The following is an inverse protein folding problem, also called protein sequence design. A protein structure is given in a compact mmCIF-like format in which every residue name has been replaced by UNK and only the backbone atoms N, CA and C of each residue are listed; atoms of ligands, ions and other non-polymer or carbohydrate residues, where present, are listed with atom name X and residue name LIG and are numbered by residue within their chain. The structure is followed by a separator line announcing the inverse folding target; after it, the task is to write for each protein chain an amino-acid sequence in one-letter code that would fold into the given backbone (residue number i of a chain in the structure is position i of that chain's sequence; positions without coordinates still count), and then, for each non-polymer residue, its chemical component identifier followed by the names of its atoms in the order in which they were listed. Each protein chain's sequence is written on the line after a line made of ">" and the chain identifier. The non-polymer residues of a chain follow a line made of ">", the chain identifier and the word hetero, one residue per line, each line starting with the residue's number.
data_IF_404901856639
#
_entry.id   IF_404901856639
#
_cell.length_a   1.000
_cell.length_b   1.000
_cell.length_c   1.000
_cell.angle_alpha   90.00
_cell.angle_beta   90.00
_cell.angle_gamma   90.00
#
_symmetry.space_group_name_H-M   'P 1'
#
loop_
_entity.id
_entity.type
_entity.pdbx_description
1 polymer ?
#
# COMPACT_ATOMS: atom_id res chain seq x y z
N UNK A 1 68.35 -7.84 -40.01
CA UNK A 1 66.73 -8.15 -39.74
C UNK A 1 66.17 -8.01 -39.07
N UNK A 2 65.25 -6.78 -39.36
CA UNK A 2 64.08 -6.08 -38.53
C UNK A 2 62.97 -7.08 -38.99
N UNK A 3 62.29 -7.06 -37.54
CA UNK A 3 61.07 -7.83 -37.11
C UNK A 3 60.31 -6.83 -37.22
N UNK A 4 58.95 -7.10 -38.04
CA UNK A 4 57.96 -6.46 -38.10
C UNK A 4 57.18 -6.81 -37.47
N UNK A 5 57.23 -6.92 -36.35
CA UNK A 5 55.56 -7.10 -35.25
C UNK A 5 53.94 -6.18 -35.51
N UNK A 6 53.22 -6.99 -36.23
CA UNK A 6 52.02 -6.92 -36.94
C UNK A 6 51.03 -6.41 -35.34
N UNK A 7 50.54 -5.45 -34.99
CA UNK A 7 49.74 -5.08 -33.91
C UNK A 7 48.08 -5.32 -34.65
N UNK A 8 47.38 -6.07 -34.30
CA UNK A 8 45.83 -6.51 -34.05
C UNK A 8 45.06 -5.82 -33.90
N UNK A 9 45.27 -4.90 -34.56
CA UNK A 9 43.79 -3.19 -33.78
C UNK A 9 42.66 -4.05 -34.01
N UNK A 10 42.21 -4.61 -32.97
CA UNK A 10 40.79 -5.28 -33.05
C UNK A 10 39.83 -4.02 -32.74
N UNK A 11 39.05 -4.06 -33.72
CA UNK A 11 38.34 -2.84 -34.02
C UNK A 11 37.00 -3.65 -33.29
N UNK A 12 36.34 -3.17 -31.86
CA UNK A 12 35.50 -3.34 -31.07
C UNK A 12 34.19 -2.16 -32.09
N UNK A 13 33.23 -2.86 -32.95
CA UNK A 13 32.50 -2.10 -33.43
C UNK A 13 31.47 -1.51 -32.15
N UNK A 14 31.73 0.22 -32.52
CA UNK A 14 30.60 0.53 -31.30
C UNK A 14 29.45 0.55 -32.16
N UNK A 15 28.76 -0.44 -31.17
CA UNK A 15 27.17 -0.22 -31.68
C UNK A 15 26.43 1.52 -32.04
N UNK A 16 25.42 1.11 -32.49
CA UNK A 16 24.78 2.60 -32.82
C UNK A 16 24.06 2.85 -31.35
N UNK A 17 23.63 3.80 -31.61
CA UNK A 17 22.86 4.50 -30.32
C UNK A 17 22.02 3.53 -30.39
N UNK A 18 21.08 3.35 -31.35
CA UNK A 18 20.11 2.58 -31.74
C UNK A 18 19.75 1.08 -30.93
N UNK A 19 21.26 0.28 -31.35
CA UNK A 19 21.48 -0.75 -31.26
C UNK A 19 21.79 -0.81 -29.26
N UNK A 20 22.10 0.01 -28.94
CA UNK A 20 22.26 0.40 -27.20
C UNK A 20 20.84 0.28 -26.37
N UNK A 21 19.83 1.12 -27.08
CA UNK A 21 18.66 1.79 -26.86
C UNK A 21 18.11 0.17 -26.83
N UNK A 22 17.94 -0.53 -27.94
CA UNK A 22 17.44 -1.86 -28.13
C UNK A 22 17.74 -2.75 -26.78
N UNK A 23 19.04 -3.11 -26.80
CA UNK A 23 19.64 -4.35 -26.14
C UNK A 23 19.64 -3.66 -24.45
N UNK A 24 18.79 -2.29 -24.02
CA UNK A 24 18.92 -1.82 -22.53
C UNK A 24 17.15 -2.05 -22.61
N UNK A 25 16.80 -2.11 -23.59
CA UNK A 25 15.05 -2.24 -23.38
C UNK A 25 14.45 -3.36 -23.20
N UNK A 26 15.33 -4.55 -24.19
CA UNK A 26 15.59 -5.94 -23.85
C UNK A 26 15.60 -6.34 -22.30
N UNK A 27 17.20 -6.28 -21.89
CA UNK A 27 17.71 -6.72 -20.71
C UNK A 27 16.85 -5.84 -19.75
N UNK A 28 16.33 -4.72 -19.33
CA UNK A 28 15.22 -4.05 -18.75
C UNK A 28 13.59 -4.18 -18.69
N UNK A 29 13.05 -4.83 -19.74
CA UNK A 29 11.82 -4.73 -19.83
C UNK A 29 10.97 -6.19 -20.93
N UNK A 30 11.71 -6.34 -21.75
CA UNK A 30 10.98 -7.50 -22.53
C UNK A 30 11.60 -8.27 -22.10
N UNK A 31 12.49 -9.11 -21.68
CA UNK A 31 12.84 -10.30 -20.96
C UNK A 31 11.84 -10.73 -19.98
N UNK A 32 11.39 -9.73 -18.76
CA UNK A 32 10.68 -9.86 -17.94
C UNK A 32 8.96 -10.01 -19.04
N UNK A 33 8.37 -9.48 -19.70
CA UNK A 33 7.66 -9.86 -20.22
C UNK A 33 7.72 -11.15 -20.97
N UNK A 34 8.21 -11.88 -21.43
CA UNK A 34 8.73 -12.70 -21.67
C UNK A 34 8.69 -14.12 -20.98
N UNK A 35 9.15 -13.53 -19.71
CA UNK A 35 9.61 -15.17 -18.68
C UNK A 35 8.17 -14.54 -17.93
N UNK A 36 7.34 -14.05 -17.95
CA UNK A 36 6.25 -13.41 -17.22
C UNK A 36 5.21 -14.52 -17.77
N UNK A 37 5.06 -13.79 -19.17
CA UNK A 37 3.98 -14.13 -20.35
C UNK A 37 3.69 -15.11 -21.10
N UNK A 38 5.26 -15.68 -21.51
CA UNK A 38 5.65 -16.57 -22.75
C UNK A 38 5.97 -17.82 -22.45
N UNK A 39 6.97 -17.92 -21.98
CA UNK A 39 8.09 -18.93 -21.77
C UNK A 39 7.36 -20.13 -21.03
N UNK A 40 6.78 -19.89 -20.21
CA UNK A 40 5.95 -20.85 -19.49
C UNK A 40 5.13 -22.05 -20.36
N UNK A 41 4.38 -21.54 -21.59
CA UNK A 41 4.16 -22.54 -22.89
C UNK A 41 5.21 -22.24 -23.76
N UNK A 42 6.01 -21.55 -24.14
CA UNK A 42 7.06 -21.07 -25.12
C UNK A 42 8.83 -21.11 -24.83
N UNK A 43 8.93 -22.19 -23.90
CA UNK A 43 10.36 -22.22 -23.66
C UNK A 43 11.14 -23.07 -22.23
N UNK A 44 9.98 -23.30 -21.12
CA UNK A 44 10.18 -23.77 -19.79
C UNK A 44 10.77 -25.01 -19.94
N UNK A 45 10.18 -25.91 -20.83
CA UNK A 45 9.95 -27.26 -20.70
C UNK A 45 10.11 -27.39 -22.01
N UNK A 46 11.47 -27.46 -22.89
CA UNK A 46 12.05 -28.09 -24.06
C UNK A 46 11.32 -29.83 -24.88
N UNK A 47 10.68 -30.17 -24.23
CA UNK A 47 10.26 -30.97 -24.70
C UNK A 47 9.00 -31.29 -25.05
N UNK A 48 7.89 -30.05 -24.23
CA UNK A 48 6.44 -29.50 -24.59
C UNK A 48 6.21 -28.28 -25.26
N UNK A 49 7.00 -27.76 -26.07
CA UNK A 49 6.68 -26.43 -26.73
C UNK A 49 5.41 -26.49 -27.51
N UNK A 50 4.67 -25.36 -27.31
CA UNK A 50 3.48 -25.48 -27.36
C UNK A 50 3.72 -24.87 -28.96
N UNK A 51 3.34 -24.94 -30.27
CA UNK A 51 3.29 -24.76 -31.53
C UNK A 51 4.48 -24.68 -31.90
N UNK A 52 5.41 -25.39 -31.53
CA UNK A 52 6.79 -26.15 -31.39
C UNK A 52 7.62 -24.25 -31.75
N UNK A 53 7.02 -23.68 -30.89
CA UNK A 53 7.66 -22.36 -30.99
C UNK A 53 8.37 -22.15 -29.75
N UNK A 54 9.95 -21.73 -29.74
CA UNK A 54 10.80 -21.85 -28.88
C UNK A 54 11.16 -19.97 -28.49
N UNK A 55 10.82 -19.17 -27.37
CA UNK A 55 11.09 -18.21 -27.23
C UNK A 55 12.21 -17.33 -26.35
N UNK A 56 12.89 -18.59 -26.07
CA UNK A 56 13.99 -18.44 -24.98
C UNK A 56 15.62 -17.73 -25.64
N UNK A 57 15.33 -17.62 -27.00
CA UNK A 57 16.83 -17.58 -27.84
C UNK A 57 16.59 -17.03 -29.13
N UNK A 58 17.11 -15.60 -29.31
CA UNK A 58 16.80 -14.51 -30.62
C UNK A 58 16.57 -15.93 -31.73
N UNK A 59 17.37 -16.51 -32.02
CA UNK A 59 17.89 -17.47 -33.24
C UNK A 59 16.45 -18.32 -32.94
N UNK A 60 16.38 -19.05 -32.10
CA UNK A 60 14.79 -19.68 -32.06
C UNK A 60 13.68 -19.33 -32.27
N UNK A 61 13.59 -17.74 -32.10
CA UNK A 61 12.95 -16.83 -31.84
C UNK A 61 12.37 -16.28 -33.68
N UNK A 62 13.75 -16.05 -34.12
CA UNK A 62 13.71 -15.97 -36.10
C UNK A 62 13.94 -17.56 -36.79
N UNK A 63 14.00 -18.63 -35.84
CA UNK A 63 13.13 -19.58 -36.82
C UNK A 63 11.44 -19.60 -37.14
N UNK A 64 11.09 -19.44 -35.67
CA UNK A 64 9.61 -19.67 -35.88
C UNK A 64 9.37 -21.58 -35.14
N UNK A 65 7.94 -21.58 -34.97
CA UNK A 65 7.27 -22.86 -34.80
C UNK A 65 6.59 -23.45 -35.91
N UNK A 66 5.89 -24.49 -35.57
CA UNK A 66 4.76 -25.11 -36.69
C UNK A 66 4.26 -23.96 -37.92
N UNK A 67 4.60 -22.77 -37.93
CA UNK A 67 4.22 -22.08 -38.76
C UNK A 67 5.47 -21.94 -39.89
N UNK A 68 6.19 -22.23 -39.71
CA UNK A 68 8.03 -21.91 -40.81
C UNK A 68 7.57 -21.11 -40.41
N UNK A 69 6.81 -19.62 -39.71
CA UNK A 69 7.46 -18.33 -40.00
C UNK A 69 7.87 -17.86 -38.64
N UNK A 70 9.14 -16.65 -39.02
CA UNK A 70 9.63 -16.47 -37.99
C UNK A 70 8.43 -15.51 -37.06
N UNK A 71 8.54 -15.70 -35.59
CA UNK A 71 7.93 -14.98 -34.68
C UNK A 71 8.14 -13.37 -34.27
N UNK A 72 9.15 -12.97 -34.77
CA UNK A 72 9.39 -11.65 -35.01
C UNK A 72 10.04 -11.47 -36.15
N UNK A 73 9.55 -10.40 -37.03
CA UNK A 73 10.15 -9.59 -37.97
C UNK A 73 11.30 -8.29 -37.89
N UNK A 74 12.59 -8.40 -37.74
CA UNK A 74 13.10 -7.35 -36.90
C UNK A 74 12.62 -6.07 -37.62
N UNK A 75 12.69 -5.02 -36.66
CA UNK A 75 11.98 -3.46 -37.10
C UNK A 75 10.55 -3.23 -38.01
N UNK A 76 9.89 -4.46 -38.29
CA UNK A 76 8.70 -4.75 -38.54
C UNK A 76 7.72 -4.98 -37.54
N UNK A 77 7.23 -4.69 -36.32
CA UNK A 77 5.92 -5.04 -35.62
C UNK A 77 5.10 -5.46 -35.94
N UNK A 78 4.50 -4.81 -37.21
CA UNK A 78 3.12 -4.92 -38.09
C UNK A 78 3.14 -6.37 -38.69
N UNK A 79 4.25 -6.45 -39.23
CA UNK A 79 4.71 -8.10 -40.06
C UNK A 79 5.08 -9.17 -39.02
N UNK A 80 5.16 -9.46 -37.75
CA UNK A 80 5.67 -9.98 -36.67
C UNK A 80 4.31 -10.89 -36.07
N UNK A 81 4.48 -12.13 -36.10
CA UNK A 81 3.64 -13.04 -35.59
C UNK A 81 3.44 -12.97 -33.79
N UNK A 82 4.58 -12.76 -33.46
CA UNK A 82 4.50 -13.07 -32.01
C UNK A 82 3.81 -11.16 -31.07
N UNK A 83 3.95 -9.92 -32.43
CA UNK A 83 3.15 -9.16 -32.15
C UNK A 83 1.72 -8.81 -32.09
N UNK A 84 1.35 -10.03 -33.43
CA UNK A 84 -0.01 -9.31 -33.69
C UNK A 84 -0.90 -10.12 -32.68
N UNK A 85 -0.73 -11.54 -32.29
CA UNK A 85 -1.07 -12.49 -31.60
C UNK A 85 -0.85 -11.82 -30.02
N UNK A 86 -0.16 -10.74 -29.54
CA UNK A 86 0.01 -10.27 -28.28
C UNK A 86 -1.08 -9.41 -28.21
N UNK A 87 -1.09 -8.23 -29.67
CA UNK A 87 -2.17 -6.96 -29.50
C UNK A 87 -3.85 -7.87 -29.54
N UNK A 88 -3.88 -9.09 -29.79
CA UNK A 88 -5.52 -9.50 -30.42
C UNK A 88 -6.35 -9.18 -31.37
N UNK A 89 -5.65 -7.92 -32.72
CA UNK A 89 -5.83 -7.12 -33.12
C UNK A 89 -6.59 -8.09 -34.79
N UNK A 90 -5.72 -9.30 -35.01
CA UNK A 90 -5.41 -10.14 -36.12
C UNK A 90 -6.06 -11.61 -35.72
N UNK A 91 -7.10 -12.16 -35.18
CA UNK A 91 -7.29 -13.36 -34.80
C UNK A 91 -7.59 -14.41 -35.36
N UNK A 92 -7.38 -13.76 -36.85
CA UNK A 92 -8.42 -14.88 -38.08
C UNK A 92 -6.55 -15.29 -38.40
N UNK A 93 -5.39 -14.73 -38.43
CA UNK A 93 -4.42 -15.53 -38.86
C UNK A 93 -3.75 -16.08 -37.32
N UNK A 94 -3.50 -15.22 -36.37
CA UNK A 94 -2.98 -15.28 -35.21
C UNK A 94 -3.71 -15.52 -33.99
N UNK A 95 -3.78 -16.65 -33.33
CA UNK A 95 -4.58 -16.96 -31.95
C UNK A 95 -4.01 -15.82 -30.95
N UNK A 96 -4.79 -15.25 -30.04
CA UNK A 96 -4.34 -14.38 -29.54
C UNK A 96 -3.55 -15.04 -27.90
N UNK A 97 -2.44 -14.41 -27.73
CA UNK A 97 -1.23 -14.99 -26.61
C UNK A 97 -0.98 -13.88 -25.95
N UNK A 98 -1.03 -13.80 -24.41
CA UNK A 98 -1.18 -15.04 -23.99
C UNK A 98 -2.97 -15.70 -23.98
N UNK A 99 -3.45 -16.99 -24.14
CA UNK A 99 -4.72 -17.43 -24.61
C UNK A 99 -5.94 -16.97 -23.66
N UNK A 100 -5.47 -16.89 -22.13
CA UNK A 100 -6.13 -16.35 -20.94
C UNK A 100 -6.22 -14.92 -20.83
N UNK A 101 -7.69 -13.97 -21.06
CA UNK A 101 -7.58 -12.80 -21.51
C UNK A 101 -7.67 -11.91 -19.85
N UNK A 102 -7.43 -12.71 -18.88
CA UNK A 102 -6.90 -12.12 -17.67
C UNK A 102 -4.80 -11.97 -17.61
N UNK A 103 -4.34 -12.20 -18.23
CA UNK A 103 -2.99 -12.30 -18.67
C UNK A 103 -2.81 -11.80 -19.76
N UNK A 104 -3.44 -10.83 -20.81
CA UNK A 104 -3.20 -10.17 -22.02
C UNK A 104 -2.26 -8.89 -21.37
N UNK A 105 -1.44 -9.01 -22.53
CA UNK A 105 -0.31 -7.56 -22.31
C UNK A 105 -0.94 -6.59 -22.20
N UNK A 106 -0.63 -5.41 -20.80
CA UNK A 106 -0.90 -4.44 -20.87
C UNK A 106 -0.56 -3.50 -21.98
N UNK A 107 -1.39 -2.34 -22.45
CA UNK A 107 -1.04 -1.39 -23.49
C UNK A 107 0.53 -0.89 -23.57
N UNK A 108 1.08 -0.51 -21.90
CA UNK A 108 2.55 -0.37 -21.44
C UNK A 108 3.52 -1.39 -22.15
N UNK A 109 2.97 -2.55 -21.69
CA UNK A 109 4.08 -3.70 -22.10
C UNK A 109 3.89 -4.26 -23.60
N UNK A 110 2.91 -4.09 -24.45
CA UNK A 110 2.84 -4.07 -25.97
C UNK A 110 3.33 -2.88 -26.27
N UNK A 111 3.57 -1.14 -26.39
CA UNK A 111 4.43 -0.29 -26.76
C UNK A 111 5.45 -0.74 -26.69
N UNK A 112 6.38 -1.27 -25.46
CA UNK A 112 7.71 -1.65 -24.91
C UNK A 112 8.11 -2.64 -26.00
N UNK A 113 7.12 -4.07 -26.34
CA UNK A 113 7.43 -5.36 -27.71
C UNK A 113 7.58 -4.36 -29.17
N UNK A 114 6.45 -3.27 -29.27
CA UNK A 114 6.61 -2.79 -30.27
C UNK A 114 7.76 -1.68 -30.90
N UNK A 115 8.32 -1.07 -29.44
CA UNK A 115 9.60 -0.58 -29.80
C UNK A 115 10.67 -1.43 -29.91
N UNK A 116 10.62 -2.28 -29.26
CA UNK A 116 12.46 -3.25 -29.40
C UNK A 116 12.28 -3.85 -30.59
N UNK A 117 10.72 -4.34 -31.21
CA UNK A 117 11.12 -5.16 -32.48
C UNK A 117 11.65 -4.02 -33.68
N UNK A 118 10.99 -2.84 -33.45
CA UNK A 118 11.23 -1.51 -34.57
C UNK A 118 12.98 -1.34 -34.26
N UNK A 119 13.30 -1.41 -32.85
CA UNK A 119 14.62 -1.50 -32.42
C UNK A 119 15.67 -2.35 -33.64
N UNK A 120 14.63 -3.76 -34.20
CA UNK A 120 15.76 -4.90 -34.73
C UNK A 120 15.75 -5.67 -33.53
N UNK A 121 14.72 -5.91 -32.66
CA UNK A 121 14.48 -7.08 -31.74
C UNK A 121 15.86 -7.53 -31.88
N UNK A 122 16.92 -6.57 -30.45
CA UNK A 122 18.14 -7.45 -30.11
C UNK A 122 18.35 -8.15 -29.02
N UNK A 123 18.89 -9.07 -28.91
CA UNK A 123 18.76 -10.07 -27.55
C UNK A 123 20.45 -10.00 -27.15
N UNK A 124 20.81 -9.01 -26.25
CA UNK A 124 22.41 -9.03 -25.76
C UNK A 124 22.26 -10.05 -24.83
N UNK A 125 23.69 -10.66 -24.95
CA UNK A 125 24.55 -11.54 -24.23
C UNK A 125 24.02 -11.53 -22.74
N UNK A 126 24.10 -12.31 -22.02
CA UNK A 126 23.61 -12.67 -20.75
C UNK A 126 24.75 -10.72 -19.64
N UNK A 127 25.99 -11.45 -20.27
CA UNK A 127 26.96 -10.26 -19.75
C UNK A 127 26.24 -8.68 -19.70
N UNK A 128 25.72 -8.50 -20.73
CA UNK A 128 25.78 -7.06 -21.28
C UNK A 128 24.42 -6.60 -20.65
N UNK A 129 23.17 -7.83 -20.53
CA UNK A 129 21.85 -7.91 -19.37
C UNK A 129 22.02 -7.67 -18.13
N UNK A 130 22.81 -8.25 -17.29
CA UNK A 130 23.88 -8.34 -16.28
C UNK A 130 24.02 -6.45 -16.17
N UNK A 131 25.14 -6.13 -16.98
CA UNK A 131 25.39 -4.97 -17.01
C UNK A 131 24.37 -3.87 -17.23
N UNK A 132 23.39 -3.46 -18.01
CA UNK A 132 22.32 -2.81 -18.25
C UNK A 132 21.36 -2.37 -16.89
N UNK A 133 21.08 -3.86 -15.99
CA UNK A 133 20.60 -4.28 -15.10
C UNK A 133 21.44 -3.40 -13.36
N UNK A 134 22.62 -3.21 -13.79
CA UNK A 134 23.07 -2.77 -12.86
C UNK A 134 23.05 -1.49 -12.77
N UNK A 135 23.24 -0.63 -14.22
CA UNK A 135 23.45 0.51 -14.51
C UNK A 135 22.20 1.15 -13.94
N UNK A 136 21.12 0.41 -14.49
CA UNK A 136 19.44 1.04 -14.02
C UNK A 136 19.28 0.93 -12.46
N UNK A 137 19.74 -0.27 -11.65
CA UNK A 137 19.54 0.09 -10.04
C UNK A 137 20.57 0.88 -9.46
N UNK A 138 21.56 1.11 -10.48
CA UNK A 138 22.67 2.45 -10.04
C UNK A 138 21.85 3.90 -9.27
N UNK A 139 20.73 3.82 -10.47
CA UNK A 139 20.29 5.59 -10.48
C UNK A 139 18.74 5.39 -9.32
N UNK A 140 19.23 6.59 -8.67
CA UNK A 140 17.73 6.14 -7.36
C UNK A 140 16.85 6.71 -8.04
N UNK A 141 16.75 7.51 -9.23
CA UNK A 141 15.25 7.99 -9.61
C UNK A 141 15.47 8.06 -11.19
N UNK A 142 14.55 7.77 -11.77
CA UNK A 142 14.14 7.52 -13.16
C UNK A 142 12.89 7.62 -13.32
N UNK A 143 12.56 8.10 -15.08
CA UNK A 143 11.29 8.20 -15.94
C UNK A 143 9.85 7.35 -14.98
N UNK A 144 10.68 6.15 -14.37
CA UNK A 144 10.35 5.19 -13.97
C UNK A 144 9.19 4.93 -12.22
N UNK A 145 10.23 6.46 -11.88
CA UNK A 145 9.92 6.35 -10.57
C UNK A 145 11.14 6.48 -9.39
N UNK A 146 10.99 6.39 -8.04
CA UNK A 146 11.84 6.50 -7.21
C UNK A 146 12.54 4.79 -6.79
N UNK A 147 13.55 4.27 -6.83
CA UNK A 147 14.32 3.21 -6.22
C UNK A 147 13.75 3.31 -4.86
N UNK A 148 13.36 2.48 -4.06
CA UNK A 148 13.44 2.78 -2.23
C UNK A 148 14.10 1.50 -2.49
N UNK A 149 15.44 1.32 -1.39
CA UNK A 149 16.51 0.51 -0.63
C UNK A 149 15.38 -0.41 -0.13
N UNK A 150 15.30 -1.98 0.04
CA UNK A 150 14.59 -2.59 0.28
C UNK A 150 15.65 -3.36 0.75
N UNK A 151 15.18 -4.93 1.91
CA UNK A 151 15.86 -5.67 2.45
C UNK A 151 15.89 -7.06 1.32
N UNK A 152 14.62 -6.95 0.27
CA UNK A 152 14.20 -8.07 -0.57
C UNK A 152 13.31 -8.47 -0.85
N UNK A 153 12.44 -8.61 -1.89
CA UNK A 153 10.98 -9.19 -2.39
C UNK A 153 11.87 -10.96 -2.29
N UNK A 154 10.33 -11.54 -3.37
CA UNK A 154 10.33 -12.70 -3.40
C UNK A 154 10.82 -12.84 -4.96
N UNK A 155 10.71 -11.98 -5.43
CA UNK A 155 11.40 -11.67 -7.13
C UNK A 155 12.43 -10.48 -7.58
N UNK A 156 13.08 -10.34 -8.75
CA UNK A 156 13.94 -9.32 -8.74
C UNK A 156 13.09 -7.75 -8.90
N UNK A 157 11.98 -8.20 -9.58
CA UNK A 157 11.05 -7.02 -9.77
C UNK A 157 10.66 -6.08 -8.45
N UNK A 158 10.44 -7.43 -7.58
CA UNK A 158 9.78 -6.42 -6.34
C UNK A 158 10.87 -6.17 -5.33
N UNK A 159 11.79 -6.79 -5.44
CA UNK A 159 13.41 -5.84 -4.81
C UNK A 159 13.73 -5.07 -5.01
N UNK A 160 13.49 -4.42 -6.28
CA UNK A 160 13.89 -3.58 -7.06
C UNK A 160 13.07 -2.63 -7.81
N UNK A 161 11.75 -2.27 -7.06
CA UNK A 161 10.32 -1.48 -7.61
C UNK A 161 10.58 -0.48 -7.54
N UNK A 162 10.55 0.47 -8.30
CA UNK A 162 10.35 2.03 -8.54
C UNK A 162 8.54 2.46 -8.17
N UNK A 163 8.96 3.37 -7.54
CA UNK A 163 7.55 4.24 -7.12
C UNK A 163 7.25 5.42 -7.50
N UNK A 164 6.10 5.41 -8.19
CA UNK A 164 5.91 6.99 -8.88
C UNK A 164 5.49 7.96 -7.06
N UNK A 165 5.59 9.28 -7.07
CA UNK A 165 5.43 10.05 -5.89
C UNK A 165 4.30 10.03 -5.68
N UNK A 166 3.26 9.67 -6.82
CA UNK A 166 1.61 9.66 -6.75
C UNK A 166 1.41 8.29 -5.87
N UNK A 167 2.19 7.15 -6.48
CA UNK A 167 1.95 5.96 -5.81
C UNK A 167 1.86 5.89 -4.04
N UNK A 168 3.58 6.73 -3.66
CA UNK A 168 3.96 6.76 -2.59
C UNK A 168 3.33 8.41 -1.36
N UNK A 169 2.38 8.89 -1.98
CA UNK A 169 1.99 10.22 -1.41
C UNK A 169 1.76 10.11 -0.04
N UNK A 170 1.31 8.88 0.91
CA UNK A 170 1.14 8.79 2.19
C UNK A 170 2.60 8.66 2.90
N UNK A 171 3.81 8.87 2.34
CA UNK A 171 5.11 8.73 2.47
C UNK A 171 5.54 10.21 2.47
N UNK A 172 5.03 11.24 2.12
CA UNK A 172 5.56 12.41 0.96
C UNK A 172 5.10 13.08 2.66
N UNK A 173 6.04 14.46 2.47
CA UNK A 173 5.93 15.32 3.67
C UNK A 173 4.83 15.91 3.20
N UNK A 174 3.63 16.27 3.76
CA UNK A 174 2.67 17.14 4.67
C UNK A 174 2.24 18.35 3.47
N UNK A 175 1.82 18.61 2.41
CA UNK A 175 1.78 20.02 2.45
C UNK A 175 0.09 19.69 1.74
N UNK A 176 0.39 21.67 2.68
CA UNK A 176 -1.39 22.02 2.03
C UNK A 176 -2.38 22.59 1.32
N UNK A 177 -3.05 21.95 0.46
CA UNK A 177 -3.21 22.37 -0.82
C UNK A 177 -3.76 23.66 -0.98
N UNK A 178 -3.90 24.24 -1.69
CA UNK A 178 -4.77 25.58 -2.25
C UNK A 178 -6.31 25.00 -2.31
N UNK A 179 -6.94 26.20 -1.55
CA UNK A 179 -8.53 26.16 -1.33
C UNK A 179 -9.03 26.12 -2.84
N UNK A 180 -9.53 25.38 -3.29
CA UNK A 180 -10.66 25.48 -4.94
C UNK A 180 -11.32 26.86 -4.34
N UNK A 181 -11.18 28.04 -5.73
CA UNK A 181 -12.47 29.28 -5.40
C UNK A 181 -13.92 28.70 -5.60
N UNK A 182 -15.00 28.85 -4.83
CA UNK A 182 -16.04 29.21 -4.89
C UNK A 182 -17.26 28.53 -4.35
N UNK A 183 -16.55 28.18 -2.92
CA UNK A 183 -17.48 27.63 -1.68
C UNK A 183 -17.31 28.17 -0.23
N UNK A 184 -17.99 28.32 0.38
CA UNK A 184 -17.76 29.27 1.79
C UNK A 184 -16.88 28.21 2.62
N UNK A 185 -17.00 27.38 2.87
CA UNK A 185 -16.56 26.28 3.52
C UNK A 185 -15.39 25.24 2.80
N UNK A 186 -13.59 25.46 3.34
CA UNK A 186 -13.21 24.43 2.44
C UNK A 186 -12.87 23.08 1.91
N UNK A 187 -13.55 22.41 2.81
CA UNK A 187 -14.01 21.20 2.66
C UNK A 187 -15.36 20.95 1.29
N UNK A 188 -16.06 21.96 1.06
CA UNK A 188 -17.04 21.76 0.08
C UNK A 188 -16.79 21.78 -1.13
N UNK A 189 -15.55 23.04 -1.01
CA UNK A 189 -14.52 23.36 -2.45
C UNK A 189 -14.29 22.57 -2.67
N UNK A 190 -13.56 21.27 -1.98
CA UNK A 190 -12.63 20.05 -2.78
C UNK A 190 -13.65 19.21 -3.03
N UNK A 191 -14.61 18.82 -2.78
CA UNK A 191 -15.97 17.79 -2.73
C UNK A 191 -16.55 18.28 -4.10
N UNK A 192 -16.53 19.53 -3.96
CA UNK A 192 -17.37 20.52 -5.09
C UNK A 192 -16.93 20.55 -6.56
N UNK A 193 -15.64 20.43 -6.19
CA UNK A 193 -14.35 20.46 -7.64
C UNK A 193 -14.30 18.98 -8.60
N UNK A 194 -14.34 17.98 -7.30
CA UNK A 194 -14.31 16.17 -7.07
C UNK A 194 -15.63 16.09 -8.04
N UNK A 195 -16.84 16.49 -7.78
CA UNK A 195 -18.19 16.14 -8.17
C UNK A 195 -18.00 16.82 -9.75
N UNK A 196 -18.16 17.96 -9.75
CA UNK A 196 -18.28 18.23 -10.93
C UNK A 196 -17.30 18.06 -12.04
N UNK A 197 -15.91 17.80 -11.53
CA UNK A 197 -15.30 17.25 -12.91
C UNK A 197 -15.39 15.53 -13.03
N UNK A 198 -16.29 14.73 -12.16
CA UNK A 198 -17.34 14.01 -12.72
C UNK A 198 -18.45 13.88 -13.33
N UNK A 199 -18.74 15.01 -13.17
CA UNK A 199 -20.02 15.09 -13.91
C UNK A 199 -21.16 15.28 -12.85
N UNK A 200 -21.19 15.39 -11.92
CA UNK A 200 -21.98 15.31 -10.77
C UNK A 200 -22.64 16.21 -9.59
N UNK A 201 -23.85 16.81 -9.44
CA UNK A 201 -24.14 18.12 -8.60
C UNK A 201 -24.57 17.14 -7.40
N UNK A 202 -24.14 18.25 -6.24
CA UNK A 202 -24.60 18.24 -5.08
C UNK A 202 -25.88 17.95 -4.75
N UNK A 203 -26.07 16.94 -4.12
CA UNK A 203 -27.52 16.42 -3.41
C UNK A 203 -28.05 17.40 -2.84
N UNK A 204 -29.82 17.50 -2.73
CA UNK A 204 -30.46 18.81 -1.97
C UNK A 204 -29.96 18.44 -1.07
N UNK A 205 -30.14 19.15 0.26
CA UNK A 205 -30.46 19.17 1.90
C UNK A 205 -30.84 18.43 2.10
N UNK A 206 -31.08 17.51 3.35
CA UNK A 206 -32.26 16.54 4.45
C UNK A 206 -32.90 17.50 4.66
N UNK A 207 -34.09 17.19 4.88
CA UNK A 207 -34.42 17.76 5.80
C UNK A 207 -34.36 17.56 7.18
N UNK A 208 -35.23 18.36 8.60
CA UNK A 208 -35.04 18.66 8.96
C UNK A 208 -34.39 17.54 10.68
N UNK A 209 -35.61 16.44 10.26
CA UNK A 209 -36.05 15.77 11.32
C UNK A 209 -35.07 14.01 11.00
N UNK A 210 -34.52 14.20 9.41
CA UNK A 210 -33.00 13.52 8.90
C UNK A 210 -31.64 13.85 9.13
N UNK A 211 -31.93 15.29 9.44
CA UNK A 211 -30.46 15.80 10.02
C UNK A 211 -30.48 15.92 11.66
N UNK A 212 -31.52 15.96 12.68
CA UNK A 212 -31.57 15.60 13.69
C UNK A 212 -30.93 14.31 14.20
N UNK A 213 -31.97 13.69 13.55
CA UNK A 213 -31.94 12.01 13.57
C UNK A 213 -30.28 11.31 13.31
N UNK A 214 -29.38 11.79 12.52
CA UNK A 214 -28.22 11.45 11.68
C UNK A 214 -27.20 12.48 12.69
N UNK A 215 -27.40 13.77 13.01
CA UNK A 215 -26.26 14.30 14.30
C UNK A 215 -26.76 13.52 16.10
N UNK A 216 -27.46 13.17 15.86
CA UNK A 216 -27.89 12.36 17.18
C UNK A 216 -27.18 10.83 17.20
N UNK A 217 -27.06 9.90 16.39
CA UNK A 217 -26.49 8.56 15.92
C UNK A 217 -25.25 8.49 15.78
N UNK A 218 -24.98 9.66 14.90
CA UNK A 218 -23.47 10.01 14.49
C UNK A 218 -22.21 10.40 16.18
N UNK A 219 -23.17 11.68 16.97
CA UNK A 219 -22.56 11.88 18.20
C UNK A 219 -22.36 11.53 19.19
N UNK A 220 -23.78 10.71 19.04
CA UNK A 220 -23.84 9.79 20.59
C UNK A 220 -24.75 8.77 20.55
N UNK A 221 -24.90 8.04 19.42
CA UNK A 221 -25.33 6.84 19.33
C UNK A 221 -26.85 6.53 19.80
N UNK A 222 -27.13 7.43 20.61
CA UNK A 222 -28.73 7.33 20.87
C UNK A 222 -29.69 8.48 19.91
N UNK A 223 -31.08 7.83 19.81
CA UNK A 223 -31.96 8.72 18.84
C UNK A 223 -32.28 9.26 20.30
N UNK A 224 -32.94 10.53 18.93
CA UNK A 224 -33.18 11.75 19.63
C UNK A 224 -34.88 11.75 20.56
N UNK A 225 -35.35 12.43 21.75
CA UNK A 225 -36.35 11.92 21.93
C UNK A 225 -37.59 13.01 21.05
N UNK A 226 -38.59 12.40 21.18
CA UNK A 226 -40.18 13.17 20.43
C UNK A 226 -39.98 14.62 21.07
N UNK A 227 -39.65 15.03 22.20
CA UNK A 227 -39.22 16.45 23.30
C UNK A 227 -37.85 17.10 22.17
N UNK A 228 -36.90 16.49 22.07
CA UNK A 228 -35.71 16.92 21.93
C UNK A 228 -35.63 17.68 19.84
N UNK A 229 -36.78 16.97 19.68
CA UNK A 229 -37.31 17.16 18.04
C UNK A 229 -37.86 18.21 17.90
N UNK A 230 -38.93 18.06 18.81
CA UNK A 230 -40.13 19.34 18.98
C UNK A 230 -39.10 20.67 19.30
N UNK A 231 -38.37 20.97 20.38
CA UNK A 231 -37.79 22.25 20.57
C UNK A 231 -36.80 22.28 19.73
N UNK A 232 -36.09 21.50 19.18
CA UNK A 232 -35.14 21.59 17.70
C UNK A 232 -36.02 22.28 16.76
N UNK A 233 -37.10 21.61 16.32
CA UNK A 233 -38.00 22.33 15.38
C UNK A 233 -38.54 23.67 15.73
N UNK A 234 -38.31 23.78 16.51
CA UNK A 234 -38.60 25.43 17.37
C UNK A 234 -37.76 26.33 16.64
N UNK A 235 -36.39 26.12 17.26
CA UNK A 235 -35.51 27.10 17.02
C UNK A 235 -35.05 26.62 15.46
N UNK A 236 -35.25 26.21 14.74
CA UNK A 236 -34.83 25.43 13.31
C UNK A 236 -35.97 26.79 12.42
N UNK A 237 -36.93 26.96 13.10
CA UNK A 237 -37.91 27.74 12.39
C UNK A 237 -37.25 29.19 12.13
N UNK A 238 -37.07 29.41 13.67
CA UNK A 238 -36.52 30.77 13.46
C UNK A 238 -35.13 31.44 13.12
N UNK A 239 -34.17 30.55 13.63
CA UNK A 239 -32.98 30.37 12.53
C UNK A 239 -31.90 28.88 12.20
N UNK A 240 -32.08 28.75 11.64
CA UNK A 240 -31.66 27.13 10.68
C UNK A 240 -30.19 26.89 11.10
N UNK A 241 -29.70 27.99 10.69
CA UNK A 241 -28.22 27.81 11.20
C UNK A 241 -27.61 27.78 12.11
N UNK A 242 -28.30 29.23 13.36
CA UNK A 242 -27.99 28.84 14.64
C UNK A 242 -28.09 27.33 15.54
N UNK A 243 -29.64 27.28 14.99
CA UNK A 243 -30.09 25.85 15.64
C UNK A 243 -29.56 24.69 15.79
N UNK A 244 -28.65 24.48 14.17
CA UNK A 244 -27.68 23.69 14.10
C UNK A 244 -26.25 23.71 14.77
N UNK A 245 -26.05 25.08 14.50
CA UNK A 245 -24.77 24.68 15.25
C UNK A 245 -24.51 24.54 16.97
N UNK A 246 -25.91 24.99 17.78
CA UNK A 246 -26.23 24.79 18.86
C UNK A 246 -26.54 23.60 19.01
N UNK A 247 -27.37 22.75 18.27
CA UNK A 247 -27.26 21.16 18.61
C UNK A 247 -26.43 20.28 18.40
N UNK A 248 -25.49 20.69 17.54
CA UNK A 248 -24.01 19.77 17.63
C UNK A 248 -23.33 20.82 18.68
N UNK A 249 -23.30 21.62 19.15
CA UNK A 249 -22.56 22.00 20.16
C UNK A 249 -23.04 21.37 21.15
N UNK A 250 -24.13 20.93 21.76
CA UNK A 250 -25.21 20.28 22.69
C UNK A 250 -24.53 18.86 22.86
N UNK A 251 -24.59 18.27 21.48
CA UNK A 251 -24.22 16.61 21.04
C UNK A 251 -22.59 16.96 21.63
N UNK A 252 -22.05 17.65 21.51
CA UNK A 252 -20.54 16.98 21.67
C UNK A 252 -20.32 17.53 22.88
N UNK A 253 -20.92 18.31 24.15
CA UNK A 253 -21.03 18.48 25.10
C UNK A 253 -20.97 17.12 25.78
N UNK A 254 -22.10 16.37 25.48
CA UNK A 254 -22.85 15.28 26.06
C UNK A 254 -21.74 13.99 26.66
N UNK A 255 -21.58 13.65 27.72
CA UNK A 255 -20.68 12.42 27.99
C UNK A 255 -20.91 10.94 27.19
N UNK A 256 -22.35 10.83 26.21
CA UNK A 256 -22.41 10.00 25.39
C UNK A 256 -20.99 10.00 24.10
N UNK A 257 -20.70 10.91 23.83
CA UNK A 257 -19.41 11.88 22.38
C UNK A 257 -19.00 10.70 22.91
N UNK A 258 -18.13 10.31 24.03
CA UNK A 258 -17.08 9.61 24.19
C UNK A 258 -17.30 8.09 24.21
N UNK A 259 -18.42 7.74 24.75
CA UNK A 259 -18.70 6.79 24.53
C UNK A 259 -19.55 5.91 23.54
N UNK A 260 -19.72 7.08 22.20
CA UNK A 260 -19.79 6.38 20.82
C UNK A 260 -18.38 6.46 20.33
N UNK A 261 -17.78 7.48 20.21
CA UNK A 261 -16.48 7.88 19.63
C UNK A 261 -15.91 6.65 20.10
N UNK A 262 -15.33 6.76 21.61
CA UNK A 262 -14.70 5.60 22.24
C UNK A 262 -15.21 4.29 22.08
N UNK A 263 -16.23 3.76 21.28
CA UNK A 263 -16.62 2.53 20.35
C UNK A 263 -15.27 2.25 19.43
N UNK A 264 -15.45 3.19 18.52
CA UNK A 264 -15.01 2.95 17.25
C UNK A 264 -12.93 2.95 17.29
N UNK A 265 -12.45 4.03 18.92
CA UNK A 265 -11.31 3.62 18.86
C UNK A 265 -11.11 1.87 19.63
N UNK A 266 -11.74 1.40 20.18
CA UNK A 266 -11.89 0.44 21.31
C UNK A 266 -11.73 -0.70 20.08
N UNK A 267 -12.62 -0.96 19.10
CA UNK A 267 -12.42 -1.56 17.81
C UNK A 267 -11.08 -1.61 17.55
N UNK A 268 -10.62 -0.73 16.96
CA UNK A 268 -9.07 -0.23 16.32
C UNK A 268 -8.35 -1.12 17.38
N UNK A 269 -8.22 -0.38 18.86
CA UNK A 269 -7.21 -1.49 19.45
C UNK A 269 -7.64 -2.54 20.30
N UNK A 270 -8.49 -3.29 19.34
CA UNK A 270 -8.75 -5.04 19.60
C UNK A 270 -9.10 -4.97 21.05
N UNK A 271 -10.08 -3.93 22.10
CA UNK A 271 -10.54 -3.88 23.38
C UNK A 271 -11.50 -5.01 23.27
N UNK A 272 -11.20 -6.03 24.27
CA UNK A 272 -11.50 -6.98 25.16
C UNK A 272 -11.75 -7.22 26.41
N UNK A 273 -12.34 -7.53 27.35
CA UNK A 273 -12.98 -7.62 28.35
C UNK A 273 -11.74 -9.00 29.14
N UNK A 274 -11.79 -10.30 28.20
CA UNK A 274 -11.46 -11.50 28.51
C UNK A 274 -9.89 -11.70 27.74
N UNK A 275 -8.87 -12.26 27.78
CA UNK A 275 -7.45 -13.08 27.23
C UNK A 275 -7.54 -13.24 25.90
N UNK A 276 -8.55 -14.06 25.49
CA UNK A 276 -8.86 -14.81 24.12
C UNK A 276 -8.34 -15.91 24.33
N UNK A 277 -8.41 -17.10 23.01
CA UNK A 277 -7.93 -18.62 23.20
C UNK A 277 -8.59 -19.41 24.09
N UNK A 278 -8.38 -20.61 23.88
CA UNK A 278 -9.24 -21.51 24.80
C UNK A 278 -9.73 -21.32 26.53
N UNK A 279 -8.92 -20.11 26.86
CA UNK A 279 -9.16 -20.67 28.26
C UNK A 279 -9.60 -19.43 28.66
N UNK A 280 -9.72 -18.46 27.67
CA UNK A 280 -10.56 -17.54 27.77
C UNK A 280 -10.66 -16.69 29.00
N UNK A 281 -9.77 -16.56 30.11
CA UNK A 281 -9.33 -15.54 30.82
C UNK A 281 -9.88 -14.23 31.06
N UNK A 282 -10.47 -14.01 31.95
CA UNK A 282 -11.00 -12.81 32.76
C UNK A 282 -9.86 -11.71 32.69
N UNK A 283 -10.05 -10.47 32.07
CA UNK A 283 -8.97 -9.29 32.78
C UNK A 283 -9.94 -8.51 33.41
N UNK A 284 -9.75 -8.68 34.72
CA UNK A 284 -11.05 -7.85 35.23
C UNK A 284 -10.57 -6.20 35.59
N UNK A 285 -9.26 -5.56 35.24
CA UNK A 285 -9.14 -4.32 35.33
C UNK A 285 -9.05 -3.46 33.78
N UNK A 286 -9.51 -4.83 32.65
CA UNK A 286 -9.49 -3.56 31.57
C UNK A 286 -10.23 -2.88 31.09
N UNK A 287 -11.66 -2.80 31.96
CA UNK A 287 -12.47 -1.61 31.77
C UNK A 287 -12.09 0.26 32.17
N UNK A 288 -10.70 -0.02 33.06
CA UNK A 288 -10.23 1.10 33.10
C UNK A 288 -9.36 1.77 31.48
N UNK A 289 -9.09 0.98 30.90
CA UNK A 289 -8.28 1.77 29.63
C UNK A 289 -9.96 2.26 28.73
N UNK A 290 -11.26 1.26 28.50
CA UNK A 290 -12.34 1.70 28.05
C UNK A 290 -12.65 2.38 28.68
N UNK A 291 -12.68 3.35 30.00
CA UNK A 291 -13.07 4.72 30.27
C UNK A 291 -12.10 5.77 30.27
N UNK A 292 -10.60 5.20 30.15
CA UNK A 292 -9.56 6.58 29.94
C UNK A 292 -10.30 6.66 28.34
N UNK A 293 -10.45 5.75 27.34
CA UNK A 293 -10.56 6.24 26.09
C UNK A 293 -11.79 7.20 26.35
N UNK A 294 -13.03 6.69 26.96
CA UNK A 294 -13.98 7.28 26.97
C UNK A 294 -13.79 9.22 27.14
N UNK A 295 -13.24 9.10 28.42
CA UNK A 295 -12.55 10.32 28.81
C UNK A 295 -11.66 11.06 28.47
N UNK A 296 -11.09 10.36 27.78
CA UNK A 296 -10.16 11.08 26.52
C UNK A 296 -10.84 12.16 25.16
N UNK A 297 -11.91 11.18 24.05
CA UNK A 297 -13.09 11.63 23.64
C UNK A 297 -13.34 13.00 24.48
N UNK A 298 -14.56 12.68 25.65
CA UNK A 298 -15.18 13.72 25.85
C UNK A 298 -14.14 15.20 26.72
N UNK A 299 -12.71 14.99 26.66
CA UNK A 299 -12.14 16.18 27.05
C UNK A 299 -11.33 16.67 25.78
N UNK A 300 -11.72 16.36 24.58
CA UNK A 300 -11.36 16.40 23.23
C UNK A 300 -9.74 16.46 23.29
N UNK A 301 -9.24 15.42 23.93
CA UNK A 301 -7.63 14.91 23.98
C UNK A 301 -7.10 15.27 22.80
N UNK A 302 -5.81 16.26 22.76
CA UNK A 302 -4.95 15.93 21.44
C UNK A 302 -4.80 14.72 20.92
N UNK A 303 -4.52 14.24 19.55
CA UNK A 303 -4.69 13.18 18.88
C UNK A 303 -2.97 12.63 19.50
N UNK A 304 -2.23 13.99 19.12
CA UNK A 304 -0.78 13.31 19.33
C UNK A 304 -0.38 13.41 20.60
N UNK A 305 -1.14 13.56 21.68
CA UNK A 305 -0.41 12.94 23.16
C UNK A 305 -1.91 11.77 23.66
N UNK A 306 -2.63 11.44 22.89
CA UNK A 306 -3.35 10.08 22.99
C UNK A 306 -2.21 9.16 22.41
N UNK A 307 -1.87 9.31 21.38
CA UNK A 307 -1.09 8.29 20.99
C UNK A 307 0.55 8.00 21.81
N UNK A 308 0.68 9.62 22.59
CA UNK A 308 2.26 8.78 22.71
C UNK A 308 1.49 8.44 24.32
N UNK A 309 0.61 8.73 25.13
CA UNK A 309 0.44 8.15 26.34
C UNK A 309 -0.42 6.89 25.92
N UNK A 310 -0.47 6.00 24.63
CA UNK A 310 -0.91 4.64 24.76
C UNK A 310 0.84 3.86 24.57
N UNK A 311 1.31 4.37 23.53
CA UNK A 311 2.68 3.68 23.45
C UNK A 311 3.95 4.02 24.68
N UNK A 312 3.97 5.25 25.42
CA UNK A 312 5.16 5.52 26.13
C UNK A 312 4.38 6.10 27.39
N UNK A 313 2.85 5.66 27.84
CA UNK A 313 2.85 6.53 29.12
C UNK A 313 3.33 5.90 29.87
N UNK A 314 3.67 5.00 30.40
CA UNK A 314 4.62 4.76 31.86
C UNK A 314 6.11 5.19 32.20
N UNK A 315 6.45 5.51 30.44
CA UNK A 315 7.95 6.26 30.72
C UNK A 315 7.12 7.89 30.82
N UNK A 316 6.15 8.28 30.46
CA UNK A 316 5.84 9.51 31.30
C UNK A 316 5.38 9.59 32.30
N UNK A 317 4.78 8.47 33.19
CA UNK A 317 4.42 9.01 34.42
C UNK A 317 5.76 8.78 34.83
N UNK A 318 6.61 7.41 34.97
CA UNK A 318 7.90 7.88 35.59
C UNK A 318 8.88 9.37 35.73
N UNK A 319 8.90 9.88 34.11
CA UNK A 319 9.59 10.97 34.16
C UNK A 319 8.20 12.78 35.28
N UNK A 320 7.29 12.03 35.74
CA UNK A 320 6.67 13.05 36.25
C UNK A 320 7.16 12.67 37.96
N UNK A 321 7.30 14.33 38.77
CA UNK A 321 7.27 14.03 39.87
C UNK A 321 6.36 13.11 40.58
N UNK A 322 7.26 12.40 41.82
CA UNK A 322 6.17 11.33 42.73
C UNK A 322 4.83 11.78 42.77
N UNK A 323 4.95 13.05 43.35
CA UNK A 323 3.41 13.52 43.99
C UNK A 323 2.37 14.51 43.15
N UNK A 324 3.44 14.11 42.00
CA UNK A 324 2.59 14.68 40.29
C UNK A 324 2.38 13.58 39.10
N UNK A 325 2.47 11.96 39.88
CA UNK A 325 2.25 11.39 38.62
C UNK A 325 0.93 10.39 38.41
N UNK A 326 0.43 10.64 37.44
CA UNK A 326 -0.94 10.64 36.68
C UNK A 326 -1.08 9.15 36.75
N UNK A 327 -1.80 8.76 37.16
CA UNK A 327 -2.27 7.03 36.88
C UNK A 327 -3.02 6.66 35.41
N UNK A 328 -3.40 7.63 35.04
CA UNK A 328 -4.15 7.30 34.12
C UNK A 328 -3.41 7.30 32.66
N UNK A 329 -2.06 7.65 33.08
CA UNK A 329 -0.61 7.21 31.95
C UNK A 329 -0.36 6.10 31.90
N UNK A 330 -0.32 5.04 33.21
CA UNK A 330 -0.47 3.62 33.12
C UNK A 330 -0.96 2.64 32.49
N UNK A 331 -2.77 3.54 33.04
CA UNK A 331 -4.23 2.89 32.24
C UNK A 331 -3.94 2.98 30.63
N UNK A 332 -3.33 3.99 30.17
CA UNK A 332 -3.31 4.48 28.45
C UNK A 332 -2.57 3.61 27.91
N UNK A 333 -1.12 2.47 28.75
CA UNK A 333 -0.42 1.80 28.05
C UNK A 333 -0.96 0.06 28.18
N UNK A 334 -2.09 -0.38 28.38
CA UNK A 334 -3.45 -1.21 28.49
C UNK A 334 -3.71 -1.32 26.87
N UNK A 335 -3.14 -0.26 26.36
CA UNK A 335 -3.36 -0.62 24.48
C UNK A 335 -2.83 -1.46 24.07
N UNK A 336 -1.25 -1.72 24.94
CA UNK A 336 -0.53 -3.06 24.68
C UNK A 336 -0.62 -4.03 25.05
N UNK A 337 -1.43 -4.27 25.66
CA UNK A 337 -1.97 -5.51 26.74
C UNK A 337 -3.56 -5.84 25.71
N UNK A 338 -3.89 -5.52 24.88
CA UNK A 338 -5.10 -5.85 24.13
C UNK A 338 -5.27 -6.93 23.32
N UNK A 339 -4.25 -7.62 22.97
CA UNK A 339 -3.98 -8.58 22.10
C UNK A 339 -4.40 -9.96 23.05
N UNK A 340 -4.21 -11.06 22.53
CA UNK A 340 -5.05 -12.16 22.57
C UNK A 340 -3.92 -12.94 23.29
N UNK A 341 -4.10 -13.17 24.91
CA UNK A 341 -2.99 -13.83 25.74
C UNK A 341 -3.34 -15.15 26.49
N UNK A 342 -2.79 -16.05 26.76
CA UNK A 342 -2.97 -17.25 27.49
C UNK A 342 -1.68 -17.38 27.91
N UNK A 343 -1.23 -17.25 29.34
CA UNK A 343 0.14 -18.07 29.54
C UNK A 343 0.38 -19.22 29.55
N UNK A 344 -0.81 -20.53 30.20
CA UNK A 344 -0.74 -21.41 29.74
C UNK A 344 -0.60 -22.43 28.13
N UNK A 345 -0.67 -21.33 27.26
CA UNK A 345 -0.48 -21.96 26.12
C UNK A 345 0.43 -22.41 25.36
N UNK A 346 1.87 -21.81 25.81
CA UNK A 346 2.79 -21.68 24.92
C UNK A 346 4.03 -22.03 25.87
N UNK A 347 4.99 -22.02 25.26
CA UNK A 347 6.65 -22.22 26.20
C UNK A 347 6.78 -21.14 26.23
N UNK A 348 7.21 -19.98 27.22
CA UNK A 348 7.28 -18.84 27.73
C UNK A 348 8.15 -17.73 26.22
N UNK A 349 8.99 -18.20 25.59
CA UNK A 349 9.61 -17.72 24.37
C UNK A 349 8.90 -17.50 23.35
N UNK A 350 8.10 -18.63 22.90
CA UNK A 350 7.53 -18.27 22.04
C UNK A 350 5.97 -17.30 22.08
N UNK A 351 5.33 -17.12 23.51
CA UNK A 351 4.40 -16.73 23.84
C UNK A 351 5.20 -15.13 23.83
N UNK A 352 6.17 -14.69 24.19
CA UNK A 352 6.61 -13.71 23.80
C UNK A 352 6.87 -13.00 22.67
N UNK A 353 6.92 -13.85 21.74
CA UNK A 353 7.41 -13.58 20.27
C UNK A 353 5.95 -13.21 19.51
N UNK A 354 4.87 -13.99 20.10
CA UNK A 354 3.44 -13.89 19.49
C UNK A 354 2.86 -12.42 20.16
N UNK A 355 3.35 -12.18 20.99
CA UNK A 355 2.81 -11.05 21.86
C UNK A 355 3.36 -10.06 21.22
N UNK A 356 4.81 -9.96 20.64
CA UNK A 356 5.51 -8.66 20.21
C UNK A 356 5.22 -8.46 18.57
N UNK A 357 4.59 -9.58 17.92
CA UNK A 357 4.13 -9.50 16.90
C UNK A 357 3.03 -9.18 16.69
N UNK A 358 1.92 -9.38 17.75
CA UNK A 358 1.08 -8.72 17.93
C UNK A 358 1.17 -6.84 18.26
N UNK A 359 1.62 -6.53 19.23
CA UNK A 359 1.80 -5.09 19.68
C UNK A 359 2.31 -4.49 18.26
N UNK A 360 3.43 -4.81 17.44
CA UNK A 360 4.20 -4.80 16.22
C UNK A 360 2.54 -4.02 15.01
N UNK A 361 2.03 -5.36 14.43
CA UNK A 361 0.79 -5.51 14.06
C UNK A 361 0.15 -4.19 14.04
N UNK A 362 -0.65 -4.22 15.75
CA UNK A 362 -1.58 -3.27 16.74
C UNK A 362 -1.13 -1.91 16.29
N UNK A 363 0.33 -1.18 16.31
CA UNK A 363 0.94 -0.19 15.95
C UNK A 363 0.85 0.07 14.41
N UNK A 364 1.40 -0.81 13.90
CA UNK A 364 1.48 -0.71 12.54
C UNK A 364 -0.46 -0.08 11.73
N UNK A 365 -1.02 -0.92 12.06
CA UNK A 365 -2.82 -0.77 11.66
C UNK A 365 -3.36 0.33 12.82
N UNK A 366 -3.22 0.72 13.61
CA UNK A 366 -3.67 1.80 14.51
C UNK A 366 -3.24 2.82 14.01
N UNK A 367 -1.94 3.51 14.17
CA UNK A 367 -1.21 4.42 13.79
C UNK A 367 -0.67 4.90 11.96
N UNK A 368 -0.30 3.81 11.45
CA UNK A 368 0.38 4.12 10.34
C UNK A 368 -0.96 3.43 9.34
N UNK A 369 -1.96 2.65 9.43
CA UNK A 369 -2.95 2.14 8.58
C UNK A 369 -1.92 0.92 7.94
N UNK A 370 -1.44 0.17 8.30
CA UNK A 370 -0.47 -0.08 7.55
C UNK A 370 -0.38 -1.95 7.92
N UNK A 371 -0.65 -2.69 7.68
CA UNK A 371 -0.49 -4.26 7.88
C UNK A 371 1.15 -4.92 8.12
N UNK A 372 1.56 -4.44 9.09
CA UNK A 372 3.28 -5.10 9.28
C UNK A 372 2.63 -6.06 9.54
N UNK A 373 1.99 -7.00 9.65
CA UNK A 373 2.43 -8.50 9.42
C UNK A 373 3.03 -9.47 8.52
N UNK A 374 2.79 -9.03 7.09
CA UNK A 374 3.64 -8.75 5.46
C UNK A 374 4.70 -9.14 5.71
N UNK A 375 5.01 -7.57 5.94
CA UNK A 375 6.24 -7.75 5.82
C UNK A 375 7.61 -7.94 7.09
N UNK A 376 7.07 -9.10 7.84
CA UNK A 376 8.37 -9.64 8.37
C UNK A 376 8.74 -10.94 7.96
N UNK A 377 8.36 -10.94 6.96
CA UNK A 377 9.09 -12.52 6.08
C UNK A 377 9.82 -11.88 4.66
N UNK A 378 9.06 -10.68 4.38
CA UNK A 378 9.19 -10.42 3.21
C UNK A 378 8.79 -9.30 3.17
N UNK A 379 9.71 -8.18 2.26
CA UNK A 379 9.59 -6.74 2.00
C UNK A 379 7.63 -6.77 1.70
N UNK A 380 7.43 -5.56 1.62
CA UNK A 380 5.75 -5.65 1.58
C UNK A 380 5.45 -5.57 0.22
N UNK A 381 4.29 -6.04 -0.62
CA UNK A 381 3.82 -6.48 -1.84
C UNK A 381 4.07 -4.53 -2.62
N UNK A 382 3.16 -3.73 -1.71
CA UNK A 382 2.52 -2.44 -2.26
C UNK A 382 3.60 -1.21 -2.00
N UNK A 383 3.80 -1.01 -0.95
CA UNK A 383 4.52 -0.04 -0.43
C UNK A 383 5.88 -0.61 -0.03
N UNK A 384 6.48 0.93 0.09
CA UNK A 384 7.84 0.92 0.55
C UNK A 384 8.28 0.20 1.52
N UNK A 385 7.92 -0.44 2.13
CA UNK A 385 8.01 -1.12 3.31
C UNK A 385 8.62 -2.63 3.54
N UNK A 386 10.53 -2.19 4.19
CA UNK A 386 11.07 -3.38 3.89
C UNK A 386 10.88 -4.08 5.39
N UNK A 387 11.04 -5.38 5.40
CA UNK A 387 11.60 -6.11 6.24
C UNK A 387 12.26 -6.09 7.47
N UNK A 388 13.34 -5.30 7.53
CA UNK A 388 14.10 -4.51 8.21
C UNK A 388 13.00 -3.42 9.25
N UNK A 389 12.09 -3.06 8.75
CA UNK A 389 11.41 -1.64 8.87
C UNK A 389 10.34 -2.69 10.34
N UNK A 390 9.83 -3.77 9.90
CA UNK A 390 9.21 -4.87 10.83
C UNK A 390 10.15 -5.01 12.18
N UNK A 391 11.31 -5.70 11.97
CA UNK A 391 11.89 -5.49 12.44
C UNK A 391 12.83 -4.44 13.52
N UNK A 392 12.66 -3.36 13.13
CA UNK A 392 12.94 -1.82 13.83
C UNK A 392 11.94 -1.95 14.63
N UNK A 393 10.93 -1.78 14.29
CA UNK A 393 9.34 -1.63 15.08
C UNK A 393 9.52 -2.89 15.99
N UNK A 394 9.75 -4.28 15.80
CA UNK A 394 9.61 -4.75 16.77
C UNK A 394 10.88 -4.76 17.96
N UNK A 395 11.86 -4.42 17.90
CA UNK A 395 12.83 -4.13 18.69
C UNK A 395 12.91 -3.01 19.57
N UNK A 396 11.51 -1.87 19.19
CA UNK A 396 11.37 -0.60 19.87
C UNK A 396 10.11 -1.03 21.49
N UNK A 397 9.81 -1.96 20.93
CA UNK A 397 8.97 -3.27 21.93
C UNK A 397 9.49 -4.22 22.70
N UNK A 398 10.78 -4.65 22.18
CA UNK A 398 11.19 -5.54 22.73
C UNK A 398 11.78 -5.92 24.42
N UNK A 399 11.77 -4.27 24.87
CA UNK A 399 11.68 -4.34 26.45
C UNK A 399 10.75 -4.62 27.20
N UNK A 400 9.09 -4.16 26.62
CA UNK A 400 8.47 -4.23 27.10
C UNK A 400 8.19 -5.52 27.42
N UNK A 401 7.50 -5.06 29.23
CA UNK A 401 7.37 -6.02 29.90
C UNK A 401 6.08 -6.28 30.47
N UNK A 402 4.68 -7.27 30.06
CA UNK A 402 3.77 -7.46 30.90
C UNK A 402 3.62 -7.80 32.38
N UNK A 403 2.97 -6.62 33.34
CA UNK A 403 2.66 -6.56 34.68
C UNK A 403 1.48 -8.08 34.83
N UNK A 404 1.66 -9.24 35.21
CA UNK A 404 0.22 -10.15 35.56
C UNK A 404 -0.05 -9.65 36.66
#
# INVERSE_FOLDING_TARGET
>A
MRLLTFFLIGTSSLGTAADREGERLFALKVRGIFSSKCVACHGEDGTKLKGDLDLTSRAAMLKGGESEVASVMPGKPMASPLYLAATRENQDDWSAMPPKESDKLSPAQLAVLKRWIELGAPWPEAKAQARYIAEERAQPVTDEGVLIKTSGGLSEDWTFRRYQPEDVWAFQPLKKPAVPRGAANPIDAFIGRKLKAAGFAVAPSSDFRTLVKRAYYDLTGLPPTPFEIFEFRAEWDKNPAKAWGDLIDKLLASPHYGERWGQHWLDVARYADTGGYSNDYERSNMWRYRDYVIRAFNADKPYNKFIIEQLAGDELWERQPEAKRDPELLVATSFLRMGPWDPAMTLAPQARQIYLDDVVNAVGQTFLSTTMRCFKCHDHKFDPLPTRDYYRVYAVFAGTQLAE
#
